data_IF_309437114128
#
_entry.id   IF_309437114128
#
_cell.length_a   1.000
_cell.length_b   1.000
_cell.length_c   1.000
_cell.angle_alpha   90.00
_cell.angle_beta   90.00
_cell.angle_gamma   90.00
#
_symmetry.space_group_name_H-M   'P 1'
#
loop_
_entity.id
_entity.type
_entity.pdbx_description
1 polymer ?
#
# COMPACT_ATOMS: atom_id res chain seq x y z
N UNK A 1 48.32 -25.75 -21.04
CA UNK A 1 47.11 -26.23 -19.90
C UNK A 1 45.87 -24.83 -20.41
N UNK A 2 45.09 -24.69 -21.06
CA UNK A 2 44.20 -23.40 -21.20
C UNK A 2 43.15 -24.09 -22.49
N UNK A 3 42.31 -24.54 -21.85
CA UNK A 3 41.33 -25.51 -22.77
C UNK A 3 39.83 -25.66 -21.84
N UNK A 4 40.32 -25.79 -20.63
CA UNK A 4 38.92 -25.56 -19.59
C UNK A 4 38.29 -24.30 -18.80
N UNK A 5 38.90 -23.52 -19.16
CA UNK A 5 38.46 -21.94 -18.63
C UNK A 5 37.23 -21.50 -19.64
N UNK A 6 37.45 -21.48 -20.57
CA UNK A 6 36.35 -21.41 -21.68
C UNK A 6 34.94 -21.72 -21.59
N UNK A 7 34.91 -23.18 -20.84
CA UNK A 7 33.86 -24.23 -21.06
C UNK A 7 32.73 -23.60 -19.68
N UNK A 8 33.47 -23.38 -18.79
CA UNK A 8 33.05 -23.02 -17.48
C UNK A 8 32.60 -21.38 -17.52
N UNK A 9 33.26 -20.50 -18.02
CA UNK A 9 32.92 -19.39 -18.00
C UNK A 9 31.52 -19.03 -19.09
N UNK A 10 31.68 -19.88 -20.02
CA UNK A 10 30.15 -20.20 -20.80
C UNK A 10 28.61 -20.68 -20.33
N UNK A 11 29.27 -21.76 -19.63
CA UNK A 11 28.35 -22.08 -18.39
C UNK A 11 27.48 -21.10 -17.50
N UNK A 12 28.45 -20.28 -16.88
CA UNK A 12 28.35 -19.68 -15.64
C UNK A 12 27.22 -18.37 -16.12
N UNK A 13 27.62 -17.73 -17.76
CA UNK A 13 26.87 -16.89 -18.13
C UNK A 13 25.17 -17.67 -18.37
N UNK A 14 25.06 -18.98 -19.04
CA UNK A 14 24.15 -19.58 -19.50
C UNK A 14 23.12 -19.42 -18.62
N UNK A 15 24.14 -19.95 -16.80
CA UNK A 15 22.91 -20.41 -16.38
C UNK A 15 22.34 -18.78 -14.99
N UNK A 16 23.19 -17.97 -15.61
CA UNK A 16 22.63 -16.35 -14.92
C UNK A 16 21.74 -15.65 -16.40
N UNK A 17 21.90 -16.11 -17.46
CA UNK A 17 20.89 -15.44 -18.43
C UNK A 17 19.90 -16.49 -17.85
N UNK A 18 19.29 -17.51 -17.66
CA UNK A 18 18.36 -18.30 -17.74
C UNK A 18 17.61 -17.83 -15.91
N UNK A 19 18.33 -17.41 -15.00
CA UNK A 19 17.53 -17.06 -13.94
C UNK A 19 16.80 -15.48 -14.22
N UNK A 20 17.10 -14.69 -15.16
CA UNK A 20 16.90 -13.64 -15.46
C UNK A 20 15.14 -14.12 -16.24
N UNK A 21 14.99 -14.93 -16.70
CA UNK A 21 13.60 -15.36 -17.44
C UNK A 21 12.84 -15.02 -16.77
N UNK A 22 13.12 -16.13 -15.34
CA UNK A 22 12.02 -16.09 -14.46
C UNK A 22 11.61 -15.19 -13.64
N UNK A 23 12.03 -14.26 -13.32
CA UNK A 23 11.42 -12.88 -13.01
C UNK A 23 10.29 -12.39 -13.82
N UNK A 24 9.05 -13.01 -12.89
CA UNK A 24 8.17 -12.72 -13.44
C UNK A 24 7.70 -11.06 -12.59
N UNK A 25 7.64 -9.55 -12.52
CA UNK A 25 7.36 -9.08 -11.75
C UNK A 25 6.29 -8.63 -11.18
N UNK A 26 6.08 -8.38 -10.21
CA UNK A 26 4.54 -8.41 -9.98
C UNK A 26 3.85 -7.51 -10.47
N UNK A 27 2.49 -8.02 -10.85
CA UNK A 27 1.60 -7.25 -11.53
C UNK A 27 0.94 -6.13 -10.45
N UNK A 28 1.42 -5.19 -11.24
CA UNK A 28 1.37 -3.57 -10.61
C UNK A 28 -0.06 -3.51 -10.64
N UNK A 29 -1.08 -3.66 -9.45
CA UNK A 29 -2.52 -3.08 -10.13
C UNK A 29 -2.33 -1.46 -9.50
N UNK A 30 -2.89 -1.08 -10.75
CA UNK A 30 -3.23 0.49 -10.32
C UNK A 30 -4.10 0.64 -9.31
N UNK A 31 -4.08 1.66 -8.44
CA UNK A 31 -5.07 1.92 -7.34
C UNK A 31 -6.26 2.54 -8.14
N UNK A 32 -7.43 1.90 -7.16
CA UNK A 32 -8.83 2.45 -7.55
C UNK A 32 -9.23 3.22 -7.12
N UNK A 33 -10.14 3.93 -7.18
CA UNK A 33 -10.63 5.23 -7.23
C UNK A 33 -11.34 5.41 -5.96
N UNK A 34 -11.58 4.03 -5.53
CA UNK A 34 -11.77 3.82 -4.05
C UNK A 34 -10.32 4.02 -2.89
N UNK A 35 -9.67 3.31 -3.17
CA UNK A 35 -8.05 3.56 -2.95
C UNK A 35 -7.64 4.75 -2.29
N UNK A 36 -7.85 5.41 -3.54
CA UNK A 36 -7.60 7.39 -3.73
C UNK A 36 -8.56 8.10 -2.96
N UNK A 37 -10.00 7.49 -2.66
CA UNK A 37 -10.59 8.25 -1.91
C UNK A 37 -9.80 8.17 -0.48
N UNK A 38 -9.96 6.35 0.28
CA UNK A 38 -8.97 6.39 1.28
C UNK A 38 -7.74 7.34 1.97
N UNK A 39 -7.12 7.66 0.52
CA UNK A 39 -5.70 7.84 0.54
C UNK A 39 -6.06 9.58 0.81
N UNK A 40 -6.90 9.74 0.18
CA UNK A 40 -7.47 11.71 0.44
C UNK A 40 -7.54 11.66 1.77
N UNK A 41 -8.60 11.49 2.34
CA UNK A 41 -9.01 10.79 3.69
C UNK A 41 -7.70 10.73 4.57
N UNK A 42 -6.94 9.74 4.53
CA UNK A 42 -5.81 9.57 5.27
C UNK A 42 -4.59 11.08 5.27
N UNK A 43 -4.99 11.79 4.28
CA UNK A 43 -3.64 12.44 3.77
C UNK A 43 -4.15 13.95 4.81
N UNK A 44 -6.05 14.11 4.57
CA UNK A 44 -6.39 15.69 5.24
C UNK A 44 -6.08 15.29 6.45
N UNK A 45 -6.39 13.91 7.49
CA UNK A 45 -5.81 13.65 9.10
C UNK A 45 -4.42 13.79 8.82
N UNK A 46 -3.67 13.25 8.17
CA UNK A 46 -2.38 13.36 8.12
C UNK A 46 -1.84 14.94 8.09
N UNK A 47 -2.25 15.83 7.50
CA UNK A 47 -1.85 17.19 7.31
C UNK A 47 -2.50 18.00 8.78
N UNK A 48 -3.76 17.44 8.64
CA UNK A 48 -4.64 18.65 9.76
C UNK A 48 -4.69 18.32 11.21
N UNK A 49 -4.48 16.72 11.44
CA UNK A 49 -4.79 16.43 13.06
C UNK A 49 -3.77 17.20 13.95
N UNK A 50 -4.46 17.55 15.13
CA UNK A 50 -3.19 18.11 16.17
C UNK A 50 -2.64 17.71 16.82
N UNK A 51 -2.99 16.35 16.78
CA UNK A 51 -1.58 15.33 17.63
C UNK A 51 -1.01 14.18 16.69
N UNK A 52 0.47 14.38 16.33
CA UNK A 52 1.11 14.07 15.54
C UNK A 52 1.46 12.80 15.30
N UNK A 53 1.59 12.05 17.16
CA UNK A 53 1.37 10.98 17.45
C UNK A 53 0.71 9.97 16.99
N UNK A 54 -1.00 10.47 16.49
CA UNK A 54 -1.96 9.73 16.25
C UNK A 54 -2.47 8.60 17.07
N UNK A 55 -2.50 9.10 18.34
CA UNK A 55 -2.87 7.96 19.87
C UNK A 55 -2.11 6.71 19.42
N UNK A 56 -0.55 7.51 19.61
CA UNK A 56 0.62 6.56 19.52
C UNK A 56 0.68 5.27 18.36
N UNK A 57 0.12 5.62 17.32
CA UNK A 57 0.45 4.96 16.31
C UNK A 57 0.96 5.14 14.89
N UNK A 58 1.64 4.66 14.01
CA UNK A 58 2.68 4.67 12.90
C UNK A 58 1.09 5.15 11.56
N UNK A 59 1.35 6.23 11.66
CA UNK A 59 0.12 6.53 10.65
C UNK A 59 0.21 6.26 9.37
N UNK A 60 1.96 6.20 8.53
CA UNK A 60 2.30 5.79 7.49
C UNK A 60 2.06 4.13 7.45
N UNK A 61 2.40 3.50 8.61
CA UNK A 61 2.31 2.37 8.74
C UNK A 61 1.03 1.75 8.51
N UNK A 62 -0.05 2.46 9.03
CA UNK A 62 -1.55 1.74 9.29
C UNK A 62 -1.97 2.27 7.96
N UNK A 63 -1.43 3.18 6.77
CA UNK A 63 -1.86 3.70 5.38
C UNK A 63 -1.56 1.89 4.74
N UNK A 64 -0.13 1.83 5.26
CA UNK A 64 -0.10 0.37 3.99
C UNK A 64 -0.73 -0.92 4.19
N UNK A 65 -0.69 -0.85 5.57
CA UNK A 65 -1.78 -2.14 6.14
C UNK A 65 -3.22 -2.02 5.55
N UNK A 66 -3.66 -0.89 5.68
CA UNK A 66 -4.93 -0.98 5.10
C UNK A 66 -5.41 -0.80 3.92
N UNK A 67 -4.95 0.00 3.05
CA UNK A 67 -4.52 -0.49 1.02
C UNK A 67 -4.36 -1.93 1.52
N UNK A 68 -4.03 -2.90 2.23
CA UNK A 68 -3.89 -3.92 1.57
C UNK A 68 -4.18 -5.44 1.98
N UNK A 69 -5.07 -4.64 3.57
CA UNK A 69 -5.53 -5.93 4.41
C UNK A 69 -7.50 -5.25 4.04
N UNK A 70 -7.51 -3.70 4.12
CA UNK A 70 -9.12 -3.33 3.81
C UNK A 70 -9.65 -3.70 2.94
N UNK A 71 -10.63 -4.29 2.79
CA UNK A 71 -11.67 -4.28 1.49
C UNK A 71 -12.36 -2.82 1.05
N UNK A 72 -11.82 -2.33 -0.15
CA UNK A 72 -12.67 -0.90 -0.61
C UNK A 72 -12.82 -0.88 -1.94
N UNK A 73 -13.71 -1.90 -2.37
CA UNK A 73 -14.52 -2.14 -3.29
C UNK A 73 -15.37 -1.58 -3.95
N UNK A 74 -16.05 -0.89 -3.13
CA UNK A 74 -17.46 -0.15 -3.10
C UNK A 74 -17.31 0.93 -2.26
N UNK A 75 -18.08 1.81 -2.66
CA UNK A 75 -18.39 3.29 -2.09
C UNK A 75 -18.41 3.35 -0.48
N UNK A 76 -19.09 2.29 -0.07
CA UNK A 76 -19.44 1.85 1.51
C UNK A 76 -18.26 1.14 1.94
N UNK A 77 -17.71 0.23 1.79
CA UNK A 77 -16.43 -0.38 2.04
C UNK A 77 -15.41 0.77 2.38
N UNK A 78 -15.23 1.73 1.30
CA UNK A 78 -14.00 2.39 1.80
C UNK A 78 -14.88 3.57 2.52
N UNK A 79 -15.90 4.29 2.79
CA UNK A 79 -16.45 4.78 4.13
C UNK A 79 -15.89 4.45 5.70
N UNK A 80 -16.52 2.63 5.49
CA UNK A 80 -16.40 1.85 6.52
C UNK A 80 -15.15 1.86 7.12
N UNK A 81 -13.96 1.54 6.31
CA UNK A 81 -12.66 1.78 6.09
C UNK A 81 -11.81 3.36 7.10
N UNK A 82 -12.23 4.32 6.23
CA UNK A 82 -12.01 5.61 6.25
C UNK A 82 -12.75 6.00 8.24
N UNK A 83 -14.27 5.72 8.41
CA UNK A 83 -14.38 5.52 9.36
C UNK A 83 -13.52 4.80 10.57
N UNK A 84 -13.47 3.55 10.63
CA UNK A 84 -12.37 2.58 11.12
C UNK A 84 -11.04 3.15 11.49
N UNK A 85 -10.37 4.05 10.30
CA UNK A 85 -9.38 5.02 10.48
C UNK A 85 -9.14 5.86 11.67
N UNK A 86 -10.85 6.85 11.13
CA UNK A 86 -10.86 7.78 12.32
C UNK A 86 -11.04 7.54 13.60
N UNK A 87 -11.43 6.45 14.11
CA UNK A 87 -12.11 5.96 15.42
C UNK A 87 -10.49 5.35 15.97
N UNK A 88 -9.59 4.80 15.50
CA UNK A 88 -7.96 4.60 15.93
C UNK A 88 -7.69 6.00 16.59
N UNK A 89 -7.62 7.04 16.64
CA UNK A 89 -7.52 8.02 16.50
C UNK A 89 -7.86 8.49 18.53
N UNK A 90 -8.97 7.65 18.96
CA UNK A 90 -9.96 7.87 19.99
C UNK A 90 -10.03 9.51 20.33
N UNK A 91 -10.93 10.29 19.38
CA UNK A 91 -10.93 11.32 19.59
C UNK A 91 -12.39 11.94 19.26
N UNK A 92 -13.04 12.34 19.90
CA UNK A 92 -14.66 12.22 19.43
C UNK A 92 -15.13 13.32 18.68
N UNK A 93 -14.09 14.45 18.76
CA UNK A 93 -14.31 15.69 17.66
C UNK A 93 -13.60 15.07 15.88
N UNK A 94 -13.12 14.20 16.02
CA UNK A 94 -12.44 13.57 14.68
C UNK A 94 -13.68 12.83 14.02
N UNK A 95 -14.34 13.37 12.97
CA UNK A 95 -15.49 12.43 12.11
C UNK A 95 -15.13 12.48 10.58
N UNK A 96 -15.50 11.29 10.13
CA UNK A 96 -16.20 11.35 9.25
C UNK A 96 -17.67 12.13 8.72
N UNK A 97 -18.02 12.79 7.09
CA UNK A 97 -18.66 12.65 7.29
C UNK A 97 -19.28 12.39 5.79
N UNK A 98 -20.25 11.50 5.45
CA UNK A 98 -20.47 10.94 4.42
C UNK A 98 -21.87 12.25 3.23
N UNK A 99 -20.91 12.04 2.32
CA UNK A 99 -22.23 13.24 1.76
C UNK A 99 -23.23 12.56 1.52
N UNK A 100 -24.52 14.00 1.93
CA UNK A 100 -25.96 13.43 2.43
C UNK A 100 -26.12 13.07 0.91
N UNK A 101 -27.21 11.40 0.85
CA UNK A 101 -27.86 11.02 0.13
C UNK A 101 -29.07 11.84 -0.20
N UNK A 102 -29.66 12.74 -1.07
CA UNK A 102 -30.40 13.73 -1.77
C UNK A 102 -31.09 12.86 -2.62
#
# INVERSE_FOLDING_TARGET
>A
MSRGLGRVVLGMVLVMSISAATYTAPSSSALTEENLLFLEAWRAVDRAYYDKSFNGQSWFRYRENALRDEPMNTREETYAAIKKMISTLDDPFTRFLEPERN
#
